data_IF_094738164758
#
_entry.id   IF_094738164758
#
_cell.length_a   1.000
_cell.length_b   1.000
_cell.length_c   1.000
_cell.angle_alpha   90.00
_cell.angle_beta   90.00
_cell.angle_gamma   90.00
#
_symmetry.space_group_name_H-M   'P 1'
#
loop_
_entity.id
_entity.type
_entity.pdbx_description
1 polymer ?
#
# COMPACT_ATOMS: atom_id res chain seq x y z
N UNK A 1 10.64 -45.10 -8.53
CA UNK A 1 10.60 -45.13 -7.06
C UNK A 1 9.69 -43.86 -6.40
N UNK A 2 8.49 -44.38 -5.59
CA UNK A 2 7.75 -43.59 -4.99
C UNK A 2 8.36 -42.96 -3.91
N UNK A 3 8.97 -43.35 -2.98
CA UNK A 3 9.87 -42.37 -2.39
C UNK A 3 10.76 -41.10 -3.12
N UNK A 4 11.03 -41.62 -3.78
CA UNK A 4 11.92 -40.09 -4.64
C UNK A 4 10.46 -38.96 -4.88
N UNK A 5 9.23 -39.66 -5.63
CA UNK A 5 7.95 -38.53 -5.73
C UNK A 5 7.62 -38.20 -4.58
N UNK A 6 7.63 -38.84 -3.17
CA UNK A 6 7.13 -38.11 -1.95
C UNK A 6 8.04 -37.08 -1.20
N UNK A 7 9.61 -37.32 -1.65
CA UNK A 7 10.45 -36.30 -1.10
C UNK A 7 10.19 -35.09 -1.95
N UNK A 8 9.92 -35.19 -3.75
CA UNK A 8 9.63 -33.88 -4.21
C UNK A 8 8.39 -33.14 -3.53
N UNK A 9 7.42 -33.92 -3.33
CA UNK A 9 6.58 -32.92 -2.81
C UNK A 9 6.50 -32.16 -1.87
N UNK A 10 6.92 -33.17 -0.94
CA UNK A 10 7.03 -32.50 0.46
C UNK A 10 8.31 -31.58 0.52
N UNK A 11 9.18 -31.00 -0.41
CA UNK A 11 10.18 -30.23 -0.54
C UNK A 11 8.77 -28.89 -1.00
N UNK A 12 8.43 -29.34 -2.28
CA UNK A 12 7.52 -27.78 -2.76
C UNK A 12 6.70 -27.53 -2.08
N UNK A 13 5.93 -28.34 -0.91
CA UNK A 13 5.41 -27.69 0.38
C UNK A 13 5.93 -27.10 1.44
N UNK A 14 7.09 -27.15 1.41
CA UNK A 14 7.86 -26.53 2.50
C UNK A 14 8.03 -24.88 1.92
N UNK A 15 8.68 -25.55 -0.07
CA UNK A 15 8.97 -23.96 -0.38
C UNK A 15 7.58 -23.23 -0.45
N UNK A 16 6.49 -23.28 -0.81
CA UNK A 16 5.41 -22.51 -0.36
C UNK A 16 5.03 -22.19 0.52
N UNK A 17 5.52 -22.89 1.83
CA UNK A 17 4.98 -22.34 3.06
C UNK A 17 6.27 -21.06 3.78
N UNK A 18 7.53 -21.39 3.09
CA UNK A 18 8.16 -20.27 3.62
C UNK A 18 8.39 -19.33 2.50
N UNK A 19 7.33 -19.14 1.11
CA UNK A 19 7.27 -18.09 0.53
C UNK A 19 5.85 -17.45 1.09
N UNK A 20 5.08 -18.24 1.98
CA UNK A 20 3.77 -17.91 2.48
C UNK A 20 4.42 -17.25 3.85
N UNK A 21 5.07 -17.53 4.56
CA UNK A 21 5.49 -16.47 5.92
C UNK A 21 6.57 -15.45 5.66
N UNK A 22 7.14 -15.79 4.45
CA UNK A 22 7.95 -14.43 3.88
C UNK A 22 7.42 -13.55 3.35
N UNK A 23 6.03 -13.62 2.85
CA UNK A 23 4.91 -12.62 2.25
C UNK A 23 4.46 -12.25 3.20
N UNK A 24 3.58 -12.66 4.64
CA UNK A 24 3.60 -12.87 5.74
C UNK A 24 4.12 -11.46 6.60
N UNK A 25 5.32 -11.84 6.67
CA UNK A 25 6.34 -10.97 7.60
C UNK A 25 7.02 -9.50 6.58
N UNK A 26 6.60 -9.47 5.33
CA UNK A 26 6.73 -8.38 4.69
C UNK A 26 5.86 -7.57 4.18
N UNK A 27 4.64 -7.79 5.00
CA UNK A 27 3.46 -7.14 4.52
C UNK A 27 3.49 -5.92 5.58
N UNK A 28 3.66 -4.62 4.69
CA UNK A 28 3.71 -3.19 5.28
C UNK A 28 2.05 -2.83 5.49
N UNK A 29 1.77 -1.76 6.26
CA UNK A 29 0.73 -1.39 6.64
C UNK A 29 0.54 -0.74 5.64
N UNK A 30 -0.29 -0.88 4.71
CA UNK A 30 -1.20 0.37 3.99
C UNK A 30 -2.37 0.57 3.95
N UNK A 31 -2.43 2.23 4.19
CA UNK A 31 -3.40 3.35 4.48
C UNK A 31 -4.83 2.86 3.13
N UNK A 32 -5.85 2.77 3.26
CA UNK A 32 -7.15 2.60 2.79
C UNK A 32 -6.91 3.30 1.36
N UNK A 33 -7.05 4.52 1.67
CA UNK A 33 -6.79 5.56 0.55
C UNK A 33 -5.31 4.84 -0.84
N UNK A 34 -4.77 4.41 -0.40
CA UNK A 34 -3.31 3.66 -1.23
C UNK A 34 -3.86 2.29 -2.19
N UNK A 35 -5.16 2.03 -1.59
CA UNK A 35 -5.48 0.43 -2.09
C UNK A 35 -5.89 0.61 -3.28
N UNK A 36 -6.46 1.77 -3.64
CA UNK A 36 -7.02 2.13 -5.27
C UNK A 36 -5.67 2.84 -6.52
N UNK A 37 -4.26 2.64 -5.72
CA UNK A 37 -3.26 3.35 -6.55
C UNK A 37 -3.38 2.19 -8.16
N UNK A 38 -2.85 1.33 -7.59
CA UNK A 38 -3.02 0.14 -8.82
C UNK A 38 -4.03 0.64 -10.17
N UNK A 39 -5.19 1.04 -9.80
CA UNK A 39 -6.71 0.99 -10.67
C UNK A 39 -6.55 2.52 -11.24
N UNK A 40 -6.25 3.55 -10.36
CA UNK A 40 -6.47 4.93 -10.55
C UNK A 40 -5.55 5.49 -10.85
N UNK A 41 -3.86 5.21 -10.20
CA UNK A 41 -2.86 5.98 -10.92
C UNK A 41 -2.24 6.38 -9.72
N UNK A 42 -0.97 7.24 -9.61
CA UNK A 42 -0.10 7.24 -7.98
C UNK A 42 -1.22 8.80 -7.59
N UNK A 43 -1.35 9.92 -8.21
CA UNK A 43 -0.89 11.32 -7.96
C UNK A 43 -2.62 11.72 -8.29
N UNK A 44 -3.71 11.58 -9.36
CA UNK A 44 -4.37 12.60 -9.79
C UNK A 44 -5.63 12.45 -9.07
N UNK A 45 -6.32 11.33 -8.54
CA UNK A 45 -7.10 10.91 -7.58
C UNK A 45 -6.90 10.81 -5.91
N UNK A 46 -5.90 10.86 -5.44
CA UNK A 46 -5.31 11.01 -4.22
C UNK A 46 -5.54 12.57 -3.20
N UNK A 47 -5.28 13.76 -3.57
CA UNK A 47 -5.84 14.40 -3.41
C UNK A 47 -7.73 14.22 -2.48
N UNK A 48 -8.61 14.16 -3.17
CA UNK A 48 -9.70 14.17 -3.22
C UNK A 48 -9.57 12.71 -1.87
N UNK A 49 -8.72 11.79 -1.78
CA UNK A 49 -8.88 10.83 -0.67
C UNK A 49 -8.21 11.49 0.81
N UNK A 50 -6.96 12.39 0.40
CA UNK A 50 -6.33 13.05 1.39
C UNK A 50 -6.92 13.88 1.78
N UNK A 51 -8.42 15.08 1.48
CA UNK A 51 -9.43 16.08 1.92
C UNK A 51 -10.08 15.24 3.39
N UNK A 52 -10.35 13.63 3.42
CA UNK A 52 -11.08 13.18 3.85
C UNK A 52 -10.40 12.88 5.21
N UNK A 53 -8.63 12.90 5.16
CA UNK A 53 -8.06 12.47 6.51
C UNK A 53 -7.38 13.68 6.81
N UNK A 54 -7.26 14.79 7.78
CA UNK A 54 -6.55 15.75 8.15
C UNK A 54 -5.09 15.29 8.32
N UNK A 55 -4.95 13.94 8.80
CA UNK A 55 -3.53 13.86 9.27
C UNK A 55 -2.77 13.44 7.97
N UNK A 56 -3.66 12.73 7.41
CA UNK A 56 -2.76 12.28 5.68
C UNK A 56 -2.54 13.51 5.41
N UNK A 57 -3.23 14.38 4.91
CA UNK A 57 -3.24 15.43 4.23
C UNK A 57 -1.82 16.55 4.79
N UNK A 58 -1.87 16.48 6.35
CA UNK A 58 -0.66 17.17 6.61
C UNK A 58 0.28 16.53 6.62
N UNK A 59 0.72 15.34 6.58
CA UNK A 59 1.79 14.41 6.30
C UNK A 59 2.07 14.47 4.87
N UNK A 60 1.11 14.37 3.91
CA UNK A 60 1.64 14.70 2.70
C UNK A 60 1.97 16.10 1.79
N UNK A 61 0.88 17.21 2.35
CA UNK A 61 1.26 18.41 2.28
C UNK A 61 2.55 19.40 3.15
N UNK A 62 2.87 18.85 4.01
CA UNK A 62 3.22 19.57 5.31
C UNK A 62 2.87 20.45 5.85
N UNK A 63 1.35 21.07 5.68
CA UNK A 63 0.63 21.52 5.56
C UNK A 63 -0.82 21.36 6.51
N UNK A 64 -1.70 21.92 7.11
CA UNK A 64 -3.10 21.84 7.04
C UNK A 64 -3.48 22.22 5.95
N UNK A 65 -4.57 21.87 5.88
CA UNK A 65 -5.46 21.96 4.94
C UNK A 65 -6.52 23.85 4.89
N UNK A 66 -6.41 24.18 5.63
CA UNK A 66 -6.79 25.51 5.61
C UNK A 66 -5.82 26.64 4.82
N UNK A 67 -4.43 26.55 5.09
CA UNK A 67 -3.16 26.91 4.91
C UNK A 67 -2.98 26.83 3.37
N UNK A 68 -3.12 25.98 2.95
CA UNK A 68 -3.53 24.96 1.79
C UNK A 68 -4.08 26.02 0.62
N UNK A 69 -5.58 26.44 1.28
CA UNK A 69 -6.62 26.48 0.77
C UNK A 69 -6.34 28.32 1.15
N UNK A 70 -5.67 28.82 1.93
CA UNK A 70 -5.12 30.30 1.71
C UNK A 70 -4.15 30.52 0.90
N UNK A 71 -2.88 29.96 0.71
CA UNK A 71 -2.47 29.71 -0.17
C UNK A 71 -2.88 29.34 -1.79
N UNK A 72 -3.55 28.53 -1.96
CA UNK A 72 -4.40 28.38 -3.64
C UNK A 72 -5.05 29.82 -3.59
N UNK A 73 -5.72 30.39 -2.97
CA UNK A 73 -6.53 31.71 -3.28
C UNK A 73 -5.45 33.51 -3.66
N UNK A 74 -4.28 32.67 -3.37
CA UNK A 74 -2.95 34.06 -3.53
C UNK A 74 -2.97 33.72 -5.41
N UNK A 75 -2.75 32.13 -5.90
CA UNK A 75 -2.58 32.16 -7.24
C UNK A 75 -3.50 32.14 -8.55
N UNK A 76 -4.77 31.67 -7.49
CA UNK A 76 -6.19 31.98 -8.57
C UNK A 76 -6.49 33.21 -8.41
#
# INVERSE_FOLDING_TARGET
DKLALTILLLDEEEAELKEKIKKKRNRKWVHPMLEKRKLEGEYWTLFKDLLKYDDKFDQYFRMPQCKFYDLLKLIE
#
